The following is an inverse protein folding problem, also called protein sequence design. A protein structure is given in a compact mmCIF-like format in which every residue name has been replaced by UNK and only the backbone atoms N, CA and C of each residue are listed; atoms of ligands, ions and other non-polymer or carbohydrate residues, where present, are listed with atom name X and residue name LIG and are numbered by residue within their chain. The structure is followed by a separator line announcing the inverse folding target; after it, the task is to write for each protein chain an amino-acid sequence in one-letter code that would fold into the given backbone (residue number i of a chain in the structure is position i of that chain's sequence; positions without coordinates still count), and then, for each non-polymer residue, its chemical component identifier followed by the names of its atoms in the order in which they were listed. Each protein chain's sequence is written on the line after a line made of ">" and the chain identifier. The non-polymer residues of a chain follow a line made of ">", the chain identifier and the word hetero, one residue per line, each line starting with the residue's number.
data_IF_328419064287
#
_entry.id   IF_328419064287
#
_cell.length_a   1.000
_cell.length_b   1.000
_cell.length_c   1.000
_cell.angle_alpha   90.00
_cell.angle_beta   90.00
_cell.angle_gamma   90.00
#
_symmetry.space_group_name_H-M   'P 1'
#
loop_
_entity.id
_entity.type
_entity.pdbx_description
1 polymer ?
#
# COMPACT_ATOMS: atom_id res chain seq x y z
N UNK A 1 -29.36 -15.66 -53.26
CA UNK A 1 -28.00 -16.32 -52.93
C UNK A 1 -27.95 -15.07 -52.04
N UNK A 2 -28.55 -14.98 -51.17
CA UNK A 2 -28.58 -14.24 -49.91
C UNK A 2 -27.64 -14.84 -48.54
N UNK A 3 -26.43 -14.12 -48.26
CA UNK A 3 -25.75 -14.51 -47.44
C UNK A 3 -26.21 -13.85 -45.87
N UNK A 4 -27.08 -15.24 -45.38
CA UNK A 4 -27.37 -15.01 -43.95
C UNK A 4 -25.71 -14.72 -42.63
N UNK A 5 -25.52 -13.76 -42.47
CA UNK A 5 -24.35 -13.59 -41.43
C UNK A 5 -25.27 -13.80 -39.76
N UNK A 6 -24.58 -14.88 -39.50
CA UNK A 6 -25.26 -15.34 -37.91
C UNK A 6 -24.98 -14.19 -36.97
N UNK A 7 -25.69 -14.22 -36.07
CA UNK A 7 -25.48 -13.27 -35.01
C UNK A 7 -24.73 -13.21 -33.95
N UNK A 8 -23.31 -12.73 -33.91
CA UNK A 8 -22.48 -13.25 -32.92
C UNK A 8 -23.45 -13.46 -31.07
N UNK A 9 -22.69 -14.66 -31.02
CA UNK A 9 -23.15 -15.28 -29.74
C UNK A 9 -22.96 -13.96 -28.47
N UNK A 10 -23.52 -13.53 -27.54
CA UNK A 10 -23.14 -12.87 -26.85
C UNK A 10 -22.40 -13.42 -25.86
N UNK A 11 -20.96 -13.41 -26.34
CA UNK A 11 -19.86 -13.80 -25.20
C UNK A 11 -20.42 -13.82 -24.01
N UNK A 12 -20.61 -14.62 -22.70
CA UNK A 12 -20.69 -14.78 -21.28
C UNK A 12 -19.79 -13.54 -20.83
N UNK A 13 -20.09 -12.32 -20.89
CA UNK A 13 -19.36 -11.43 -20.83
C UNK A 13 -19.62 -11.32 -18.75
N UNK A 14 -18.17 -11.87 -18.27
CA UNK A 14 -18.53 -11.83 -16.92
C UNK A 14 -18.80 -10.71 -16.06
N UNK A 15 -20.09 -10.59 -15.46
CA UNK A 15 -20.82 -9.28 -15.27
C UNK A 15 -19.76 -9.06 -14.08
N UNK A 16 -17.68 -8.35 -14.24
CA UNK A 16 -17.38 -7.85 -13.21
C UNK A 16 -18.15 -6.12 -12.99
N UNK A 17 -19.19 -6.21 -11.73
CA UNK A 17 -19.44 -4.98 -11.66
C UNK A 17 -18.66 -4.27 -10.43
N UNK A 18 -17.88 -3.52 -10.33
CA UNK A 18 -17.49 -2.16 -9.89
C UNK A 18 -18.25 -1.53 -9.07
N UNK A 19 -17.92 -1.24 -7.47
CA UNK A 19 -18.60 -0.42 -6.95
C UNK A 19 -18.19 1.43 -7.76
N UNK A 20 -18.88 2.24 -7.20
CA UNK A 20 -18.75 3.70 -7.15
C UNK A 20 -17.48 3.90 -6.18
N UNK A 21 -16.66 5.03 -6.22
CA UNK A 21 -15.67 5.78 -5.59
C UNK A 21 -15.99 5.84 -4.43
N UNK A 22 -17.89 6.63 -4.29
CA UNK A 22 -18.08 7.51 -2.81
C UNK A 22 -18.76 5.73 -2.08
N UNK A 23 -19.27 4.87 -2.93
CA UNK A 23 -19.42 3.26 -2.16
C UNK A 23 -17.92 3.20 -1.31
N UNK A 24 -17.15 3.15 -2.52
CA UNK A 24 -15.20 1.88 -1.66
C UNK A 24 -14.84 3.56 -0.68
N UNK A 25 -15.14 4.58 -0.73
CA UNK A 25 -15.44 5.33 0.64
C UNK A 25 -16.04 4.96 1.78
N UNK A 26 -17.14 4.82 1.71
CA UNK A 26 -17.83 4.46 2.76
C UNK A 26 -17.54 3.10 3.24
N UNK A 27 -17.21 2.24 2.74
CA UNK A 27 -16.68 0.96 3.08
C UNK A 27 -15.93 0.86 3.37
N UNK A 28 -14.27 2.19 3.13
CA UNK A 28 -13.47 2.49 3.95
C UNK A 28 -13.69 2.68 5.61
N UNK A 29 -15.01 3.69 5.72
CA UNK A 29 -15.28 4.12 6.58
C UNK A 29 -15.61 3.23 7.51
N UNK A 30 -16.35 2.43 7.76
CA UNK A 30 -16.65 1.67 8.18
C UNK A 30 -15.49 0.41 8.46
N UNK A 31 -14.49 -0.18 7.90
CA UNK A 31 -13.70 -0.93 7.80
C UNK A 31 -12.57 -0.35 8.36
N UNK A 32 -11.81 0.54 8.32
CA UNK A 32 -10.95 1.57 9.02
C UNK A 32 -11.75 2.96 9.68
N UNK A 33 -11.65 3.18 10.84
CA UNK A 33 -12.87 3.83 11.73
C UNK A 33 -11.40 4.89 12.02
N UNK A 34 -12.01 6.40 12.40
CA UNK A 34 -11.28 6.77 13.14
C UNK A 34 -10.49 6.85 14.45
N UNK A 35 -9.31 6.25 14.24
CA UNK A 35 -8.87 6.34 16.32
C UNK A 35 -8.53 7.30 16.51
N UNK A 36 -9.58 7.99 17.85
CA UNK A 36 -9.25 8.92 18.85
C UNK A 36 -8.43 8.63 19.98
N UNK A 37 -7.35 9.28 20.30
CA UNK A 37 -6.28 8.70 21.08
C UNK A 37 -6.61 10.32 22.35
N UNK A 38 -7.32 9.53 23.64
CA UNK A 38 -6.95 10.45 24.41
C UNK A 38 -6.31 10.70 25.42
N UNK A 39 -5.48 11.78 25.48
CA UNK A 39 -4.17 11.84 26.38
C UNK A 39 -4.45 12.06 27.86
N UNK A 40 -4.35 11.42 28.80
CA UNK A 40 -4.70 10.46 30.61
C UNK A 40 -3.78 11.87 31.50
N UNK A 41 -2.45 11.99 30.51
CA UNK A 41 -1.56 12.80 31.38
C UNK A 41 -1.38 14.52 30.38
N UNK A 42 -1.55 15.45 31.31
CA UNK A 42 -1.52 16.67 30.73
C UNK A 42 -0.19 17.33 30.42
N UNK A 43 0.81 16.72 30.69
CA UNK A 43 2.21 17.45 30.66
C UNK A 43 2.75 16.51 29.21
N UNK A 44 2.48 15.88 29.12
CA UNK A 44 2.86 15.39 27.53
C UNK A 44 2.51 15.72 26.25
N UNK A 45 2.98 16.94 25.33
CA UNK A 45 2.82 17.03 24.40
C UNK A 45 3.08 16.14 23.18
N UNK A 46 1.49 15.64 22.30
CA UNK A 46 1.77 14.68 21.67
C UNK A 46 2.52 14.90 20.46
N UNK A 47 3.63 14.07 20.13
CA UNK A 47 4.78 14.34 19.10
C UNK A 47 4.24 13.83 18.16
N UNK A 48 3.83 14.38 17.33
CA UNK A 48 3.49 13.95 15.51
C UNK A 48 4.59 13.38 15.52
N UNK A 49 4.81 11.85 15.53
CA UNK A 49 6.39 11.13 15.01
C UNK A 49 6.23 10.46 13.46
N UNK A 50 5.15 10.24 13.01
CA UNK A 50 4.96 10.15 11.33
C UNK A 50 4.17 11.33 10.38
N UNK A 51 5.19 12.03 9.98
CA UNK A 51 4.60 13.10 8.78
C UNK A 51 4.22 12.57 7.51
N UNK A 52 3.05 12.09 7.61
CA UNK A 52 2.41 11.51 6.08
C UNK A 52 1.73 12.93 5.63
N UNK A 53 2.58 13.46 4.61
CA UNK A 53 1.74 14.68 4.24
C UNK A 53 1.34 14.81 2.90
N UNK A 54 1.19 13.77 2.05
CA UNK A 54 0.92 13.81 1.31
C UNK A 54 -0.40 13.06 1.15
N UNK A 55 -1.32 13.28 0.57
CA UNK A 55 -2.67 12.89 0.49
C UNK A 55 -2.42 11.31 -0.73
N UNK A 56 -3.70 10.56 -0.14
CA UNK A 56 -3.43 9.28 -2.06
C UNK A 56 -4.62 9.65 -2.59
N UNK A 57 -4.48 9.14 -4.02
CA UNK A 57 -5.42 9.64 -4.62
C UNK A 57 -6.94 8.84 -4.23
N UNK A 58 -8.20 9.32 -4.55
CA UNK A 58 -9.34 8.37 -4.61
C UNK A 58 -9.52 6.83 -4.59
N UNK A 59 -8.62 6.56 -5.67
CA UNK A 59 -8.37 5.15 -6.27
C UNK A 59 -8.17 4.10 -5.63
N UNK A 60 -7.00 4.82 -4.67
CA UNK A 60 -5.35 4.28 -4.65
C UNK A 60 -5.81 3.56 -2.77
N UNK A 61 -5.97 2.61 -2.33
CA UNK A 61 -5.63 2.56 -0.84
C UNK A 61 -4.29 1.97 -0.31
N UNK A 62 -3.84 2.50 0.33
CA UNK A 62 -2.97 1.66 1.22
C UNK A 62 -3.69 0.58 2.52
N UNK A 63 -3.16 -0.57 1.92
CA UNK A 63 -3.52 -1.75 2.45
C UNK A 63 -2.57 -2.45 3.34
N UNK A 64 -1.27 -1.89 3.77
CA UNK A 64 -0.65 -2.75 4.72
C UNK A 64 0.41 -1.63 5.22
N UNK A 65 0.85 -1.30 5.91
CA UNK A 65 2.34 -0.06 6.59
C UNK A 65 2.75 -1.11 7.69
N UNK A 66 3.87 -1.73 7.64
CA UNK A 66 4.08 -2.41 8.96
C UNK A 66 5.82 -2.51 8.89
N UNK A 67 6.28 -2.24 9.92
CA UNK A 67 7.98 -2.39 10.35
C UNK A 67 8.34 -4.03 10.31
N UNK A 68 9.25 -4.58 9.14
CA UNK A 68 9.50 -5.97 9.42
C UNK A 68 10.55 -5.96 10.52
N UNK A 69 10.66 -7.37 11.23
CA UNK A 69 11.57 -8.10 12.00
C UNK A 69 12.59 -7.84 11.85
N UNK A 70 13.62 -7.87 12.87
CA UNK A 70 15.13 -7.49 12.45
C UNK A 70 15.33 -9.44 12.32
N UNK A 71 15.56 -9.82 11.15
CA UNK A 71 16.36 -10.83 10.43
C UNK A 71 17.38 -11.37 11.80
N UNK A 72 17.37 -13.35 11.87
CA UNK A 72 18.47 -13.85 12.31
C UNK A 72 19.32 -13.34 12.02
N UNK A 73 20.75 -13.00 12.88
CA UNK A 73 21.75 -12.36 12.71
C UNK A 73 22.75 -13.65 12.17
N UNK A 74 23.33 -13.58 11.17
CA UNK A 74 24.22 -15.33 10.72
C UNK A 74 24.96 -14.98 11.97
N UNK A 75 25.80 -16.81 12.32
CA UNK A 75 26.35 -16.81 13.31
C UNK A 75 27.72 -16.09 12.76
N UNK A 76 28.27 -15.41 13.86
CA UNK A 76 29.89 -15.01 13.63
C UNK A 76 30.56 -15.98 14.05
N UNK A 77 32.29 -15.97 14.02
CA UNK A 77 32.79 -16.51 14.09
C UNK A 77 33.53 -17.28 15.40
N UNK A 78 33.10 -16.09 16.38
CA UNK A 78 32.69 -16.05 17.63
C UNK A 78 31.30 -16.99 18.47
N UNK A 79 30.51 -17.17 17.55
CA UNK A 79 29.28 -17.54 18.02
C UNK A 79 29.58 -18.91 17.52
N UNK A 80 30.60 -19.65 17.14
CA UNK A 80 30.43 -21.42 16.68
C UNK A 80 30.30 -22.30 17.72
N UNK A 81 30.79 -21.92 18.93
CA UNK A 81 30.37 -22.83 20.20
C UNK A 81 29.13 -22.57 21.53
N UNK A 82 28.12 -20.98 20.60
CA UNK A 82 27.24 -20.74 21.24
C UNK A 82 26.17 -21.24 20.66
N UNK A 83 24.47 -21.90 21.03
CA UNK A 83 23.57 -21.96 21.20
C UNK A 83 23.29 -21.11 20.52
N UNK A 84 22.20 -21.45 19.16
CA UNK A 84 21.92 -20.45 18.20
C UNK A 84 21.03 -19.25 19.24
N UNK A 85 21.21 -18.09 18.88
CA UNK A 85 20.50 -16.85 19.63
C UNK A 85 19.03 -17.13 19.28
N UNK A 86 18.32 -16.66 20.74
CA UNK A 86 16.21 -16.88 20.59
C UNK A 86 16.10 -15.59 18.93
N UNK A 87 14.83 -15.88 18.42
CA UNK A 87 14.30 -15.27 17.51
C UNK A 87 14.59 -13.67 18.47
N UNK A 88 14.91 -12.62 17.33
CA UNK A 88 14.81 -11.15 18.37
C UNK A 88 13.25 -10.63 17.53
N UNK A 89 12.83 -9.79 18.72
CA UNK A 89 11.22 -9.50 18.33
C UNK A 89 11.89 -8.08 17.92
N UNK A 90 12.95 -7.69 17.78
CA UNK A 90 13.37 -6.28 17.82
C UNK A 90 12.57 -5.41 16.52
N UNK A 91 12.56 -4.51 16.62
CA UNK A 91 11.92 -3.74 15.02
C UNK A 91 13.39 -3.62 13.93
N UNK A 92 13.15 -4.55 12.65
CA UNK A 92 14.90 -4.47 11.75
C UNK A 92 14.44 -3.33 10.97
N UNK A 93 15.21 -3.17 9.95
CA UNK A 93 15.36 -1.43 9.76
C UNK A 93 14.68 -1.05 8.33
N UNK A 94 14.03 -2.52 8.19
CA UNK A 94 12.79 -1.95 7.22
C UNK A 94 11.40 -2.27 7.21
N UNK A 95 10.61 -1.82 6.35
CA UNK A 95 9.00 -1.33 6.50
C UNK A 95 8.75 -2.23 5.25
N UNK A 96 7.04 -2.90 5.53
CA UNK A 96 6.94 -3.29 4.06
C UNK A 96 5.42 -2.42 4.02
N UNK A 97 5.22 -1.88 2.94
CA UNK A 97 4.46 -1.45 2.01
C UNK A 97 3.35 -1.69 0.94
N UNK A 98 1.98 -2.35 1.16
CA UNK A 98 1.29 -2.71 0.27
C UNK A 98 0.25 -1.55 -0.09
N UNK A 99 0.00 -1.26 -1.35
CA UNK A 99 -0.39 -0.16 -2.31
C UNK A 99 -1.66 -1.41 -2.84
N UNK A 100 -3.05 -0.92 -2.91
CA UNK A 100 -4.09 -1.47 -3.85
C UNK A 100 -4.79 -0.09 -4.72
N UNK A 101 -4.64 0.04 -5.90
CA UNK A 101 -5.58 0.85 -6.80
C UNK A 101 -6.83 0.15 -6.78
N UNK A 102 -8.05 0.47 -6.53
CA UNK A 102 -9.19 0.02 -6.48
C UNK A 102 -9.52 0.17 -7.82
N UNK A 103 -10.27 -0.45 -8.65
CA UNK A 103 -11.41 -0.69 -9.60
C UNK A 103 -12.61 0.01 -9.24
N UNK A 104 -13.39 1.13 -10.00
CA UNK A 104 -14.41 1.71 -9.68
C UNK A 104 -15.10 1.48 -11.31
N UNK A 105 -16.74 1.92 -11.05
CA UNK A 105 -17.29 2.37 -12.17
C UNK A 105 -17.54 3.86 -12.03
N UNK A 106 -17.35 4.08 -13.63
CA UNK A 106 -16.66 5.89 -13.84
C UNK A 106 -17.99 6.07 -14.19
N UNK A 107 -19.34 5.39 -14.26
CA UNK A 107 -20.73 5.60 -14.58
C UNK A 107 -21.05 6.50 -13.71
N UNK A 108 -20.91 6.19 -12.18
CA UNK A 108 -21.46 7.34 -10.78
C UNK A 108 -20.55 8.43 -11.09
N UNK A 109 -20.94 9.34 -10.95
CA UNK A 109 -20.39 10.84 -10.27
C UNK A 109 -20.19 10.76 -8.74
N UNK A 110 -18.98 11.27 -8.03
CA UNK A 110 -18.46 10.58 -6.97
C UNK A 110 -18.89 12.45 -5.85
N UNK A 111 -20.23 12.91 -5.91
CA UNK A 111 -20.33 14.45 -5.46
C UNK A 111 -19.74 14.25 -3.94
N UNK A 112 -18.84 15.40 -3.30
CA UNK A 112 -18.74 15.64 -1.90
C UNK A 112 -17.34 14.88 -1.50
N UNK A 113 -17.01 13.56 -2.62
CA UNK A 113 -15.29 13.89 -2.36
C UNK A 113 -14.87 14.74 -2.41
N UNK A 114 -13.35 15.20 -1.52
CA UNK A 114 -12.04 16.04 -1.27
C UNK A 114 -11.40 15.57 -1.95
N UNK A 115 -10.72 14.17 -2.64
CA UNK A 115 -9.87 13.88 -3.27
C UNK A 115 -10.06 13.56 -4.72
N UNK A 116 -9.03 13.68 -5.65
CA UNK A 116 -9.36 13.32 -7.17
C UNK A 116 -8.69 12.10 -7.28
N UNK A 117 -8.91 11.64 -8.42
CA UNK A 117 -8.44 10.25 -9.18
C UNK A 117 -6.72 11.05 -9.92
N UNK A 118 -6.19 10.42 -10.08
CA UNK A 118 -4.67 11.20 -10.81
C UNK A 118 -4.48 9.40 -11.44
N UNK A 119 -4.96 8.58 -12.40
CA UNK A 119 -4.83 7.53 -13.16
C UNK A 119 -3.98 6.58 -12.28
N UNK A 120 -3.90 6.60 -10.86
CA UNK A 120 -3.16 5.54 -9.93
C UNK A 120 -1.56 5.90 -9.64
N UNK A 121 -1.27 6.96 -10.08
CA UNK A 121 -0.07 7.33 -9.74
C UNK A 121 0.45 7.74 -8.48
N UNK A 122 1.23 7.45 -8.18
CA UNK A 122 1.87 7.94 -6.89
C UNK A 122 3.58 8.01 -6.52
N UNK A 123 3.94 8.44 -5.98
CA UNK A 123 5.06 9.37 -5.71
C UNK A 123 5.59 9.13 -4.01
N UNK A 124 6.40 8.24 -3.38
CA UNK A 124 6.52 7.44 -2.28
C UNK A 124 7.28 9.13 -1.48
N UNK A 125 7.70 10.05 -2.07
CA UNK A 125 8.89 11.09 -1.72
C UNK A 125 7.35 12.32 -1.15
N UNK A 126 6.31 12.03 -2.03
CA UNK A 126 5.26 12.92 -1.67
C UNK A 126 4.36 12.99 -0.25
N UNK A 127 4.29 11.14 -0.37
CA UNK A 127 3.60 10.60 1.24
C UNK A 127 4.74 10.61 1.94
N UNK A 128 5.57 10.22 2.22
CA UNK A 128 6.85 10.17 3.25
C UNK A 128 7.79 10.85 2.86
N UNK A 129 8.07 12.03 3.48
CA UNK A 129 9.32 12.87 2.69
C UNK A 129 10.10 12.85 3.31
N UNK A 130 10.15 12.45 5.02
CA UNK A 130 11.07 12.37 5.55
C UNK A 130 11.29 11.09 6.65
N UNK A 131 10.29 10.25 6.52
CA UNK A 131 10.27 8.92 7.36
C UNK A 131 10.88 7.82 6.54
N UNK A 132 11.25 7.68 5.33
CA UNK A 132 11.95 6.59 4.79
C UNK A 132 13.11 7.22 3.96
N UNK A 133 14.12 5.89 3.48
CA UNK A 133 15.51 6.72 2.67
C UNK A 133 15.39 6.68 0.87
N UNK A 134 16.23 6.94 0.61
CA UNK A 134 16.04 7.04 -1.02
C UNK A 134 16.10 5.55 -2.24
N UNK A 135 16.21 4.32 -0.90
CA UNK A 135 16.34 3.37 -1.95
C UNK A 135 14.63 2.50 -1.63
N UNK A 136 14.19 1.89 -2.51
CA UNK A 136 12.63 0.94 -2.42
C UNK A 136 13.14 -0.04 -2.97
N UNK A 137 12.55 -1.03 -2.77
CA UNK A 137 12.68 -2.39 -3.10
C UNK A 137 11.23 -3.08 -3.93
N UNK A 138 10.75 -3.15 -5.01
CA UNK A 138 9.42 -3.96 -5.10
C UNK A 138 9.41 -5.49 -4.20
N UNK A 139 8.97 -5.87 -3.71
CA UNK A 139 8.71 -6.95 -3.39
C UNK A 139 7.53 -7.91 -3.91
N UNK A 140 7.21 -9.28 -3.68
CA UNK A 140 6.61 -10.05 -3.68
C UNK A 140 4.93 -9.78 -2.66
N UNK A 141 4.11 -10.01 -2.52
CA UNK A 141 2.86 -9.68 -1.94
C UNK A 141 3.23 -10.29 -0.26
N UNK A 142 4.05 -11.55 -0.64
CA UNK A 142 4.72 -11.87 0.67
C UNK A 142 5.64 -11.83 1.15
N UNK A 143 6.38 -10.37 0.80
CA UNK A 143 7.67 -10.12 0.78
C UNK A 143 8.64 -11.03 1.34
N UNK A 144 9.01 -11.96 0.01
CA UNK A 144 9.82 -13.23 -0.13
C UNK A 144 10.87 -13.17 -1.21
N UNK A 145 10.19 -12.43 -2.09
CA UNK A 145 11.23 -12.16 -3.12
C UNK A 145 10.92 -10.75 -3.61
N UNK A 146 12.09 -10.78 -4.01
CA UNK A 146 12.92 -9.63 -4.31
C UNK A 146 12.28 -8.94 -6.06
N UNK A 147 12.24 -7.78 -6.19
CA UNK A 147 11.66 -7.80 -7.47
C UNK A 147 12.72 -6.12 -8.03
N UNK A 148 11.95 -5.31 -8.65
CA UNK A 148 12.98 -4.23 -9.40
C UNK A 148 13.20 -2.82 -8.22
N UNK A 149 14.53 -2.56 -8.01
CA UNK A 149 14.94 -1.60 -7.02
C UNK A 149 14.39 -0.20 -7.85
N UNK A 150 14.06 0.51 -6.62
CA UNK A 150 13.40 1.88 -7.57
C UNK A 150 13.57 2.81 -6.23
N UNK A 151 13.76 4.16 -6.56
CA UNK A 151 14.25 5.49 -5.81
C UNK A 151 12.42 6.10 -5.37
N UNK A 152 12.72 6.22 -4.23
CA UNK A 152 11.77 7.36 -3.80
C UNK A 152 11.10 7.89 -4.28
N UNK A 153 11.43 8.84 -5.56
CA UNK A 153 11.18 9.79 -6.25
C UNK A 153 10.45 9.07 -7.70
N UNK A 154 10.56 7.95 -8.22
CA UNK A 154 9.60 7.00 -9.03
C UNK A 154 8.49 7.27 -8.39
N UNK A 155 7.68 7.59 -10.07
CA UNK A 155 6.60 7.91 -10.08
C UNK A 155 5.60 5.90 -10.30
N UNK A 156 5.17 5.91 -9.10
CA UNK A 156 4.56 4.29 -9.20
C UNK A 156 3.25 4.55 -10.43
N UNK A 157 3.21 3.85 -11.01
CA UNK A 157 1.58 3.77 -11.67
C UNK A 157 1.04 2.85 -11.83
N UNK A 158 -0.01 2.42 -11.00
CA UNK A 158 -1.18 1.62 -10.68
C UNK A 158 -2.00 1.24 -11.70
N UNK A 159 -2.40 0.00 -12.28
CA UNK A 159 -3.27 0.04 -13.11
C UNK A 159 -4.89 -0.84 -12.01
N UNK A 160 -6.30 -0.21 -12.83
CA UNK A 160 -6.74 -0.92 -11.74
C UNK A 160 -6.82 -2.29 -11.42
N UNK A 161 -7.13 -2.29 -10.17
CA UNK A 161 -7.31 -3.65 -9.61
C UNK A 161 -5.70 -4.20 -9.48
N UNK A 162 -4.70 -3.00 -9.57
CA UNK A 162 -3.33 -3.89 -9.23
C UNK A 162 -2.91 -3.81 -7.85
N UNK A 163 -2.10 -4.74 -7.46
CA UNK A 163 -1.29 -4.32 -5.77
C UNK A 163 0.07 -4.64 -5.96
N UNK A 164 0.53 -3.72 -5.34
CA UNK A 164 1.90 -3.59 -5.40
C UNK A 164 2.51 -3.61 -4.29
N UNK A 165 3.56 -4.46 -3.69
CA UNK A 165 4.48 -4.25 -2.67
C UNK A 165 5.50 -3.98 -2.61
N UNK A 166 6.07 -3.37 -1.65
CA UNK A 166 7.21 -2.29 -1.24
C UNK A 166 7.75 -2.36 -0.13
N UNK A 167 9.24 -3.01 -0.12
CA UNK A 167 10.12 -2.33 1.15
C UNK A 167 10.60 -1.38 1.30
N UNK A 168 10.64 -0.66 2.06
CA UNK A 168 11.13 0.86 2.43
C UNK A 168 12.52 0.60 3.88
N UNK A 169 13.47 1.12 3.15
CA UNK A 169 14.80 1.11 4.53
C UNK A 169 13.94 2.65 5.44
N UNK A 170 14.02 1.93 6.46
CA UNK A 170 14.19 3.53 7.55
C UNK A 170 15.14 4.99 7.55
N UNK A 171 15.22 5.58 7.80
CA UNK A 171 15.88 7.18 7.40
C UNK A 171 16.69 7.13 8.61
#
# INVERSE_FOLDING_TARGET
>A
MTHYKPESNPSQETQTAFPSLLSHSSLHSLLYPLLLLLPTDKTGAVRSRWNVTGDLPCDVHLVTLRTMLEAPRPPSPADQDAPPSPPSHAPGPFTSLVLHRLGFDCGFKSPGLSCSTNGGKVRLSDLFPTVFGERVHQMSLSMLYEGVDMTKAYTLSLQPMEVYALQLARS
#
